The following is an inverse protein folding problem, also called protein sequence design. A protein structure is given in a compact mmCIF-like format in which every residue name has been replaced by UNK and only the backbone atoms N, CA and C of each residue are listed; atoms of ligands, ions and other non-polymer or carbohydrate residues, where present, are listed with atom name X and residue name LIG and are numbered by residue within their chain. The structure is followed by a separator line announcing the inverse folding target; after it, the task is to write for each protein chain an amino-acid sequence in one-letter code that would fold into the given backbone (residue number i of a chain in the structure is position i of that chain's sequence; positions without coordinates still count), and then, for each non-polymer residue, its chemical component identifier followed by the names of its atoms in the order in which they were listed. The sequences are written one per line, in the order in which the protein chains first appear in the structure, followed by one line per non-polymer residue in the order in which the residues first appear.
data_IF_839066649168
#
_entry.id   IF_839066649168
#
_cell.length_a   1.000
_cell.length_b   1.000
_cell.length_c   1.000
_cell.angle_alpha   90.00
_cell.angle_beta   90.00
_cell.angle_gamma   90.00
#
_symmetry.space_group_name_H-M   'P 1'
#
loop_
_entity.id
_entity.type
_entity.pdbx_description
1 polymer ?
#
# COMPACT_ATOMS: atom_id res chain seq x y z
N UNK A 1 -16.97 -13.48 -46.12
CA UNK A 1 -16.99 -12.66 -45.05
C UNK A 1 -17.83 -13.21 -44.10
N UNK A 2 -17.55 -14.79 -43.73
CA UNK A 2 -17.20 -15.65 -42.16
C UNK A 2 -15.97 -15.69 -41.96
N UNK A 3 -15.03 -15.54 -42.88
CA UNK A 3 -13.36 -15.64 -42.09
C UNK A 3 -13.05 -14.25 -41.24
N UNK A 4 -13.33 -13.05 -41.54
CA UNK A 4 -13.10 -11.84 -41.17
C UNK A 4 -13.85 -11.74 -39.64
N UNK A 5 -14.93 -12.23 -39.09
CA UNK A 5 -15.85 -12.47 -38.64
C UNK A 5 -15.07 -12.92 -37.39
N UNK A 6 -14.31 -14.13 -37.62
CA UNK A 6 -13.81 -15.28 -36.59
C UNK A 6 -12.61 -14.72 -36.03
N UNK A 7 -11.69 -14.06 -36.93
CA UNK A 7 -11.02 -13.68 -36.73
C UNK A 7 -10.81 -12.22 -35.67
N UNK A 8 -11.73 -11.08 -35.90
CA UNK A 8 -12.03 -10.08 -35.08
C UNK A 8 -12.61 -10.75 -33.92
N UNK A 9 -13.03 -12.20 -33.71
CA UNK A 9 -13.43 -12.43 -32.14
C UNK A 9 -12.39 -12.82 -31.68
N UNK A 10 -11.50 -13.61 -32.58
CA UNK A 10 -10.75 -14.20 -31.41
C UNK A 10 -9.31 -12.75 -31.38
N UNK A 11 -9.06 -12.01 -32.13
CA UNK A 11 -8.12 -10.81 -31.52
C UNK A 11 -9.08 -10.08 -29.92
N UNK A 12 -10.45 -10.10 -30.22
CA UNK A 12 -11.23 -9.51 -29.04
C UNK A 12 -11.28 -9.87 -28.06
N UNK A 13 -11.01 -11.53 -27.96
CA UNK A 13 -11.01 -12.37 -27.14
C UNK A 13 -9.39 -12.37 -26.19
N UNK A 14 -8.41 -12.13 -27.24
CA UNK A 14 -7.25 -12.09 -26.22
C UNK A 14 -7.37 -11.02 -25.91
N UNK A 15 -7.91 -9.75 -26.15
CA UNK A 15 -7.04 -8.69 -25.65
C UNK A 15 -7.77 -8.80 -23.78
N UNK A 16 -8.72 -9.41 -23.70
CA UNK A 16 -9.20 -9.51 -22.17
C UNK A 16 -8.75 -10.37 -21.00
N UNK A 17 -7.59 -10.88 -21.87
CA UNK A 17 -6.69 -11.77 -21.01
C UNK A 17 -5.50 -11.18 -20.09
N UNK A 18 -5.17 -9.97 -20.77
CA UNK A 18 -3.87 -8.64 -20.14
C UNK A 18 -4.69 -8.08 -19.01
N UNK A 19 -5.62 -8.08 -18.79
CA UNK A 19 -6.15 -6.79 -17.78
C UNK A 19 -5.26 -7.44 -16.24
N UNK A 20 -3.91 -6.88 -16.32
CA UNK A 20 -2.99 -7.44 -14.99
C UNK A 20 -3.73 -6.10 -13.97
N UNK A 21 -4.34 -6.39 -13.37
CA UNK A 21 -4.96 -5.36 -12.18
C UNK A 21 -4.02 -5.28 -11.05
N UNK A 22 -3.32 -3.56 -11.33
CA UNK A 22 -2.93 -3.14 -10.05
C UNK A 22 -3.69 -3.66 -8.84
N UNK A 23 -2.53 -4.03 -7.74
CA UNK A 23 -3.05 -4.41 -6.57
C UNK A 23 -2.40 -4.43 -5.31
N UNK A 24 -2.90 -4.17 -3.97
CA UNK A 24 -1.82 -4.10 -2.76
C UNK A 24 -3.05 -5.68 -1.85
N UNK A 25 -2.01 -6.51 -1.27
CA UNK A 25 -2.47 -6.64 -0.27
C UNK A 25 -2.22 -7.33 1.05
N UNK A 26 -2.22 -7.27 1.85
CA UNK A 26 -1.84 -7.69 3.29
C UNK A 26 -0.85 -8.97 2.85
N UNK A 27 0.10 -8.98 3.38
CA UNK A 27 1.03 -9.81 3.25
C UNK A 27 0.59 -10.83 4.82
N UNK A 28 1.21 -10.31 6.18
CA UNK A 28 0.88 -10.63 6.97
C UNK A 28 0.17 -9.53 8.18
N UNK A 29 -0.21 -9.97 8.79
CA UNK A 29 -0.93 -9.07 10.30
C UNK A 29 -1.17 -10.04 11.25
N UNK A 30 -0.20 -9.39 12.41
CA UNK A 30 -0.14 -10.37 13.74
C UNK A 30 -0.84 -8.90 14.61
N UNK A 31 -1.52 -9.65 14.98
CA UNK A 31 -2.18 -8.53 16.21
C UNK A 31 -1.36 -9.71 18.00
N UNK A 32 -1.08 -8.78 18.71
CA UNK A 32 -0.93 -9.07 20.14
C UNK A 32 -1.84 -9.81 20.55
N UNK A 33 -1.94 -11.22 21.24
CA UNK A 33 -2.91 -11.48 21.79
C UNK A 33 -2.92 -11.33 23.42
N UNK A 34 -3.45 -9.93 23.91
CA UNK A 34 -3.78 -9.27 24.49
C UNK A 34 -5.02 -10.23 25.14
N UNK A 35 -5.11 -10.33 26.42
CA UNK A 35 -6.31 -11.16 27.07
C UNK A 35 -7.66 -9.70 27.89
N UNK A 36 -7.26 -8.82 27.02
CA UNK A 36 -8.22 -7.54 27.01
C UNK A 36 -8.76 -7.52 25.86
N UNK A 37 -10.32 -7.45 25.65
CA UNK A 37 -11.49 -7.27 24.39
C UNK A 37 -10.14 -5.62 23.96
N UNK A 38 -10.20 -6.12 22.73
CA UNK A 38 -9.64 -4.78 21.39
C UNK A 38 -10.99 -3.97 21.57
N UNK A 39 -10.59 -2.78 22.12
CA UNK A 39 -11.18 -1.60 21.70
C UNK A 39 -11.37 -0.52 21.12
N UNK A 40 -12.50 0.18 20.10
CA UNK A 40 -12.30 1.18 19.59
C UNK A 40 -11.68 2.15 20.50
N UNK A 41 -10.37 2.85 19.58
CA UNK A 41 -9.97 3.96 19.91
C UNK A 41 -10.84 4.91 20.19
N UNK A 42 -10.27 5.96 21.11
CA UNK A 42 -11.12 7.46 20.75
C UNK A 42 -10.63 8.17 20.31
N UNK A 43 -9.33 8.27 19.41
CA UNK A 43 -8.65 9.06 18.89
C UNK A 43 -7.51 8.26 18.35
N UNK A 44 -6.63 8.14 17.13
CA UNK A 44 -5.99 7.51 16.74
C UNK A 44 -4.98 8.90 15.85
N UNK A 45 -3.98 8.88 16.26
CA UNK A 45 -2.59 9.38 15.34
C UNK A 45 -1.75 8.82 14.71
N UNK A 46 -1.71 9.47 13.73
CA UNK A 46 -0.82 8.97 12.42
C UNK A 46 0.60 9.58 12.40
N UNK A 47 1.47 8.72 12.49
CA UNK A 47 3.03 9.46 12.26
C UNK A 47 3.54 9.12 11.08
N UNK A 48 3.78 10.11 10.00
CA UNK A 48 4.94 9.96 8.51
C UNK A 48 5.66 8.87 8.98
N UNK A 49 5.05 7.78 7.75
CA UNK A 49 6.15 6.57 7.39
C UNK A 49 7.82 7.09 6.90
N UNK A 50 8.23 5.99 7.82
CA UNK A 50 9.90 6.45 7.49
C UNK A 50 10.35 5.67 6.32
N UNK A 51 11.51 5.52 5.52
CA UNK A 51 11.80 4.53 4.90
C UNK A 51 13.22 4.06 5.42
N UNK A 52 12.78 2.46 5.30
CA UNK A 52 14.46 2.01 5.77
C UNK A 52 15.69 1.87 5.02
N UNK A 53 16.62 1.98 5.64
CA UNK A 53 17.51 1.20 4.66
C UNK A 53 17.46 1.11 3.71
N UNK A 54 17.89 1.51 2.42
CA UNK A 54 18.00 0.49 0.93
C UNK A 54 16.87 0.47 0.59
N UNK A 55 15.53 1.20 0.86
CA UNK A 55 14.21 0.55 0.76
C UNK A 55 13.59 1.16 -0.86
N UNK A 56 14.66 2.29 -1.37
CA UNK A 56 14.26 3.06 -1.91
C UNK A 56 15.24 2.95 -3.48
N UNK A 57 14.15 2.03 -4.63
CA UNK A 57 15.00 2.12 -6.01
C UNK A 57 13.98 2.67 -6.92
N UNK A 58 14.94 4.35 -7.14
CA UNK A 58 14.09 5.29 -7.61
C UNK A 58 15.77 6.27 -8.44
N UNK A 59 15.23 6.61 -9.63
CA UNK A 59 16.14 7.34 -10.90
C UNK A 59 16.22 8.96 -9.97
N UNK A 60 16.56 8.75 -8.72
CA UNK A 60 16.56 10.38 -7.89
C UNK A 60 17.42 10.19 -7.45
N UNK A 61 17.98 11.33 -6.70
CA UNK A 61 19.65 11.72 -5.58
C UNK A 61 19.06 13.25 -5.32
N UNK A 62 20.30 13.30 -4.43
CA UNK A 62 20.22 14.95 -3.31
C UNK A 62 18.55 15.64 -3.08
N UNK A 63 18.22 16.73 -3.30
CA UNK A 63 17.13 17.53 -3.05
C UNK A 63 15.69 16.75 -3.77
N UNK A 64 16.22 15.96 -4.78
CA UNK A 64 15.14 15.31 -5.68
C UNK A 64 14.19 14.06 -4.81
N UNK A 65 15.41 13.45 -4.25
CA UNK A 65 14.98 12.14 -4.00
C UNK A 65 14.63 12.75 -2.04
N UNK A 66 14.86 13.33 -1.57
CA UNK A 66 14.44 13.75 -0.27
C UNK A 66 13.03 14.58 0.06
N UNK A 67 12.68 15.45 -1.18
CA UNK A 67 11.40 15.80 -1.90
C UNK A 67 10.49 14.49 -2.14
N UNK A 68 11.10 13.91 -3.09
CA UNK A 68 10.04 12.78 -3.07
C UNK A 68 9.93 11.56 -2.02
N UNK A 69 10.94 11.49 -0.95
CA UNK A 69 10.69 10.62 0.24
C UNK A 69 9.48 11.46 0.93
N UNK A 70 9.19 12.78 1.10
CA UNK A 70 8.71 13.64 2.04
C UNK A 70 6.85 13.65 1.36
N UNK A 71 6.91 13.77 0.20
CA UNK A 71 5.53 13.73 -0.38
C UNK A 71 4.92 12.04 -0.24
N UNK A 72 5.38 11.33 -0.46
CA UNK A 72 5.12 10.13 -0.25
C UNK A 72 5.11 9.52 0.95
N UNK A 73 5.58 10.10 2.18
CA UNK A 73 5.40 10.00 3.79
C UNK A 73 4.04 10.95 3.29
N UNK A 74 3.88 12.31 3.35
CA UNK A 74 2.90 12.48 3.38
C UNK A 74 1.69 12.10 2.95
N UNK A 75 1.45 11.47 1.68
CA UNK A 75 0.55 10.96 1.27
C UNK A 75 -0.11 9.73 1.63
N UNK A 76 1.13 8.76 2.37
CA UNK A 76 0.66 7.81 3.40
C UNK A 76 -0.43 7.99 4.17
N UNK A 77 0.69 9.13 5.05
CA UNK A 77 -0.18 9.21 6.46
C UNK A 77 -1.57 10.06 6.48
N UNK A 78 -1.53 11.41 5.11
CA UNK A 78 -3.05 11.48 5.06
C UNK A 78 -4.18 10.31 4.36
N UNK A 79 -3.87 9.41 3.38
CA UNK A 79 -4.72 8.65 3.53
C UNK A 79 -5.21 8.08 4.71
N UNK A 80 -4.29 6.80 5.41
CA UNK A 80 -4.15 6.89 6.22
C UNK A 80 -5.29 7.50 7.46
N UNK A 81 -5.10 8.89 7.95
CA UNK A 81 -5.90 9.50 8.66
C UNK A 81 -7.05 9.92 8.11
N UNK A 82 -7.21 9.90 6.91
CA UNK A 82 -8.50 9.95 6.02
C UNK A 82 -9.87 8.43 5.93
N UNK A 83 -8.43 7.23 5.89
CA UNK A 83 -9.77 6.00 5.72
C UNK A 83 -9.56 5.74 7.17
N UNK A 84 -8.85 5.99 8.48
CA UNK A 84 -9.04 5.70 9.40
C UNK A 84 -10.02 6.16 10.60
N UNK A 85 -9.88 7.81 10.13
CA UNK A 85 -11.14 8.69 10.62
C UNK A 85 -12.48 7.84 10.14
N UNK A 86 -12.62 7.60 8.83
CA UNK A 86 -14.01 7.23 8.48
C UNK A 86 -14.35 5.96 8.62
N UNK A 87 -13.49 5.12 9.17
CA UNK A 87 -13.84 3.52 9.21
C UNK A 87 -13.39 2.84 10.68
N UNK A 88 -12.40 3.54 11.65
CA UNK A 88 -12.52 3.33 12.50
C UNK A 88 -12.59 4.05 13.71
N UNK A 89 -12.38 4.73 13.59
CA UNK A 89 -12.13 5.83 15.30
C UNK A 89 -11.53 7.61 14.56
N UNK A 90 -12.01 8.79 14.68
CA UNK A 90 -11.74 10.03 14.92
C UNK A 90 -9.66 9.85 14.72
N UNK A 91 -9.51 10.13 13.51
CA UNK A 91 -7.93 10.16 13.63
C UNK A 91 -7.41 11.60 12.85
N UNK A 92 -5.90 11.98 13.34
CA UNK A 92 -5.42 12.80 12.98
C UNK A 92 -3.57 12.40 12.86
N UNK A 93 -3.24 13.77 11.90
CA UNK A 93 -1.50 13.43 11.82
C UNK A 93 -0.82 13.85 13.09
N UNK A 94 0.26 13.30 13.53
CA UNK A 94 1.14 13.55 14.28
C UNK A 94 2.52 13.45 14.21
N UNK A 95 3.40 14.66 14.29
CA UNK A 95 4.91 14.27 14.15
C UNK A 95 5.51 13.20 15.00
N UNK A 96 6.95 13.33 14.39
CA UNK A 96 7.37 12.06 14.94
C UNK A 96 7.85 12.31 16.55
N UNK A 97 7.98 13.81 16.64
CA UNK A 97 8.35 13.69 18.20
C UNK A 97 7.39 14.42 18.86
N UNK A 98 6.29 14.59 18.13
CA UNK A 98 4.89 14.86 19.33
C UNK A 98 4.64 14.24 20.98
N UNK A 99 4.69 14.50 21.79
CA UNK A 99 4.28 13.61 22.91
C UNK A 99 2.96 13.55 22.91
N UNK A 100 2.11 12.58 22.66
CA UNK A 100 1.00 11.69 22.59
C UNK A 100 0.33 11.62 24.38
N UNK A 101 -0.50 12.21 24.60
CA UNK A 101 -0.97 11.65 25.89
C UNK A 101 -2.51 11.12 26.03
N UNK A 102 -2.62 10.39 26.84
CA UNK A 102 -4.42 10.20 27.01
C UNK A 102 -4.93 8.87 27.45
N UNK A 103 -6.17 8.22 27.32
CA UNK A 103 -6.87 7.75 27.39
C UNK A 103 -7.33 7.01 26.44
N UNK A 104 -6.95 5.57 26.11
CA UNK A 104 -7.85 4.66 24.74
C UNK A 104 -7.22 5.28 23.75
N UNK A 105 -6.36 6.26 23.32
CA UNK A 105 -5.78 6.23 22.46
C UNK A 105 -4.54 4.95 21.18
N UNK A 106 -4.81 5.46 20.36
CA UNK A 106 -3.97 4.73 19.42
C UNK A 106 -2.92 5.89 18.59
N UNK A 107 -1.72 5.22 18.36
CA UNK A 107 -0.45 5.69 17.85
C UNK A 107 -0.15 4.33 16.15
N UNK A 108 -0.28 5.20 15.26
CA UNK A 108 -0.06 4.61 14.17
C UNK A 108 1.32 5.11 13.34
N UNK A 109 2.36 4.09 13.73
CA UNK A 109 3.73 4.80 12.14
C UNK A 109 3.96 3.48 11.75
N UNK A 110 5.10 3.90 10.94
CA UNK A 110 5.33 2.85 10.11
C UNK A 110 6.84 2.83 8.96
N UNK A 111 6.99 2.01 8.48
CA UNK A 111 8.00 2.22 7.30
C UNK A 111 7.65 1.66 5.61
N UNK A 112 8.33 2.43 5.31
CA UNK A 112 8.58 1.58 3.80
C UNK A 112 9.47 0.47 3.75
N UNK A 113 9.55 -0.97 3.71
CA UNK A 113 10.44 -1.58 3.07
C UNK A 113 11.05 -1.91 2.22
N UNK A 114 10.24 -1.62 1.50
CA UNK A 114 10.50 -1.21 -0.39
C UNK A 114 9.92 -0.39 -1.17
N UNK A 115 10.18 0.61 -2.07
CA UNK A 115 9.27 1.55 -2.83
C UNK A 115 10.71 1.34 -3.95
N UNK A 116 9.56 0.32 -4.96
CA UNK A 116 10.90 0.77 -6.93
C UNK A 116 9.33 1.32 -7.06
N UNK A 117 9.91 3.27 -8.11
CA UNK A 117 8.86 3.29 -8.85
C UNK A 117 9.26 2.95 -10.29
N UNK A 118 9.64 1.95 -10.61
CA UNK A 118 9.63 1.31 -11.81
C UNK A 118 10.82 2.56 -12.67
N UNK A 119 11.68 1.73 -13.76
CA UNK A 119 12.41 2.27 -14.96
C UNK A 119 11.35 3.35 -15.98
N UNK A 120 11.75 4.44 -15.36
CA UNK A 120 11.52 5.75 -16.44
C UNK A 120 11.59 5.09 -17.90
N UNK A 121 13.07 4.81 -18.22
CA UNK A 121 13.50 4.96 -19.46
C UNK A 121 12.57 3.46 -20.20
N UNK A 122 12.35 2.21 -19.52
CA UNK A 122 11.63 1.48 -19.85
C UNK A 122 10.05 1.20 -20.38
N UNK A 123 9.42 2.32 -19.61
CA UNK A 123 8.16 2.96 -20.00
C UNK A 123 7.86 3.78 -20.79
N UNK A 124 9.03 4.64 -21.46
CA UNK A 124 8.70 5.27 -22.32
C UNK A 124 9.42 4.38 -23.71
N UNK A 125 10.04 3.26 -23.87
CA UNK A 125 10.72 3.07 -25.03
C UNK A 125 9.98 1.30 -25.11
N UNK A 126 9.51 0.77 -24.54
CA UNK A 126 8.53 -0.60 -24.85
C UNK A 126 7.54 -0.17 -24.52
N UNK A 127 6.42 0.25 -23.76
CA UNK A 127 4.72 0.30 -23.82
C UNK A 127 4.39 -1.01 -23.26
N UNK A 128 5.35 -2.15 -23.11
CA UNK A 128 4.37 -3.12 -22.58
C UNK A 128 4.64 -4.00 -21.16
N UNK A 129 4.20 -2.57 -20.15
CA UNK A 129 4.22 -3.19 -18.73
C UNK A 129 4.90 -3.18 -18.31
N UNK A 130 6.46 -3.40 -18.58
CA UNK A 130 7.50 -3.27 -17.21
C UNK A 130 7.91 -2.07 -17.12
N UNK A 131 8.02 -2.10 -16.07
CA UNK A 131 8.31 -1.05 -15.31
C UNK A 131 7.35 -0.56 -13.95
N UNK A 132 6.30 -1.53 -13.71
CA UNK A 132 5.44 -1.07 -12.70
C UNK A 132 6.35 -0.72 -11.27
N UNK A 133 5.51 0.04 -10.82
CA UNK A 133 5.57 0.49 -8.94
C UNK A 133 5.56 -0.90 -8.26
N UNK A 134 6.40 -0.74 -7.15
CA UNK A 134 6.13 -2.46 -5.94
C UNK A 134 6.51 -1.27 -5.02
N UNK A 135 5.75 -1.67 -3.43
CA UNK A 135 5.78 -1.03 -2.61
C UNK A 135 5.60 -2.08 -1.35
N UNK A 136 6.16 -1.51 -0.22
CA UNK A 136 6.14 -3.37 0.32
C UNK A 136 6.45 -2.12 1.89
N UNK A 137 5.19 -2.36 2.94
CA UNK A 137 5.60 -1.67 4.08
C UNK A 137 5.34 -2.58 4.93
N UNK A 138 5.19 -1.67 6.66
CA UNK A 138 5.41 -1.77 7.42
C UNK A 138 4.85 -1.23 8.72
N UNK A 139 3.26 -1.34 8.92
CA UNK A 139 2.54 -0.38 9.74
C UNK A 139 2.69 -1.14 11.02
N UNK A 140 2.71 -0.40 12.15
CA UNK A 140 3.21 -0.74 13.81
C UNK A 140 1.71 -0.23 14.39
N UNK A 141 1.31 -0.48 14.99
CA UNK A 141 0.19 -0.20 15.89
C UNK A 141 0.36 0.23 17.27
N UNK A 142 0.05 1.04 17.94
CA UNK A 142 0.37 1.05 19.80
C UNK A 142 -1.14 1.59 20.21
N UNK A 143 -1.03 1.19 21.06
CA UNK A 143 -2.40 1.73 22.02
C UNK A 143 -1.17 2.64 23.51
N UNK A 144 -1.86 3.47 23.99
CA UNK A 144 -1.32 4.52 24.50
C UNK A 144 -2.32 4.06 25.93
N UNK A 145 -1.22 3.97 27.29
CA UNK A 145 -1.77 4.59 28.46
C UNK A 145 -2.21 5.71 28.89
N UNK A 146 -2.34 5.82 30.28
CA UNK A 146 -2.70 7.36 31.33
C UNK A 146 -1.65 7.64 31.56
N UNK A 147 -0.19 6.87 31.17
CA UNK A 147 1.22 7.28 31.39
C UNK A 147 1.96 7.80 30.36
N UNK A 148 1.56 7.19 29.09
CA UNK A 148 1.34 7.65 28.23
C UNK A 148 2.57 6.25 27.63
N UNK A 149 2.39 4.96 28.21
CA UNK A 149 3.24 3.78 27.58
C UNK A 149 2.80 3.72 26.63
N UNK A 150 3.31 2.68 25.90
CA UNK A 150 3.16 2.69 24.50
C UNK A 150 2.78 0.82 24.55
N UNK A 151 2.28 -0.01 24.32
CA UNK A 151 1.73 -1.23 23.98
C UNK A 151 1.54 -1.87 22.43
N UNK A 152 2.25 -2.53 21.88
CA UNK A 152 2.34 -2.96 20.54
C UNK A 152 0.50 -3.90 20.39
N UNK A 153 -0.06 -3.49 19.15
CA UNK A 153 -1.30 -3.88 19.20
C UNK A 153 -1.21 -5.22 17.97
N UNK A 154 -0.83 -4.21 17.15
CA UNK A 154 -0.92 -4.90 15.42
C UNK A 154 0.72 -4.50 15.26
N UNK A 155 1.00 -5.67 14.11
CA UNK A 155 1.76 -5.31 12.63
C UNK A 155 1.22 -5.80 11.53
N UNK A 156 0.97 -4.90 10.97
CA UNK A 156 0.30 -5.40 9.45
C UNK A 156 1.53 -4.91 8.48
N UNK A 157 1.98 -6.11 7.33
CA UNK A 157 2.65 -5.95 6.62
C UNK A 157 1.87 -6.08 5.32
N UNK A 158 1.95 -5.18 4.34
CA UNK A 158 1.85 -4.86 2.81
C UNK A 158 2.72 -5.28 1.91
N UNK A 159 2.42 -5.83 0.99
CA UNK A 159 3.06 -6.08 -0.95
C UNK A 159 1.79 -5.48 -1.63
N UNK A 160 2.47 -4.99 -3.12
CA UNK A 160 1.56 -4.88 -3.96
C UNK A 160 2.39 -3.47 -4.35
N UNK A 161 1.96 -3.07 -5.96
CA UNK A 161 2.13 -2.77 -6.64
C UNK A 161 1.14 -2.67 -8.10
N UNK A 162 1.60 -1.43 -8.61
CA UNK A 162 0.67 -0.88 -10.17
C UNK A 162 1.42 -1.37 -11.53
N UNK A 163 1.01 -3.13 -12.25
CA UNK A 163 1.49 -3.47 -13.04
C UNK A 163 0.90 -1.95 -13.89
N UNK A 164 2.36 -1.24 -14.78
CA UNK A 164 1.71 -0.42 -16.01
C UNK A 164 0.70 -1.24 -16.46
N UNK A 165 -0.40 -0.55 -16.76
CA UNK A 165 -1.24 -0.78 -17.78
C UNK A 165 -0.90 -0.45 -19.22
N UNK A 166 -0.61 -1.57 -20.30
CA UNK A 166 -0.38 -1.75 -21.05
C UNK A 166 -1.67 -0.84 -21.71
N UNK A 167 -1.22 0.05 -22.63
CA UNK A 167 -2.07 1.23 -23.59
C UNK A 167 -3.05 2.72 -22.58
N UNK A 168 -2.63 2.74 -22.09
CA UNK A 168 -2.45 4.78 -21.80
C UNK A 168 -1.32 5.53 -22.43
N UNK A 169 -1.89 5.21 -23.23
CA UNK A 169 -1.23 6.28 -24.46
C UNK A 169 -1.89 7.10 -24.35
N UNK A 170 -1.74 8.52 -23.61
CA UNK A 170 -2.55 9.60 -23.84
C UNK A 170 -2.50 9.80 -25.29
N UNK A 171 -3.32 9.92 -26.71
CA UNK A 171 -3.60 9.99 -27.62
C UNK A 171 -3.74 11.67 -27.47
N UNK A 172 -2.66 12.50 -27.80
CA UNK A 172 -2.91 13.95 -27.37
C UNK A 172 -1.03 14.12 -27.75
N UNK A 173 -1.34 15.51 -28.32
CA UNK A 173 0.38 16.29 -28.43
C UNK A 173 0.52 16.46 -27.53
N UNK A 174 1.55 15.91 -26.66
CA UNK A 174 2.35 15.78 -25.87
C UNK A 174 3.26 17.66 -25.34
N UNK A 175 2.60 18.38 -25.25
CA UNK A 175 2.54 20.10 -25.01
C UNK A 175 3.87 19.32 -23.62
N UNK A 176 5.03 19.03 -23.45
CA UNK A 176 6.08 18.90 -22.35
C UNK A 176 6.02 20.31 -21.56
N UNK A 177 5.13 20.36 -20.35
CA UNK A 177 5.21 21.12 -19.23
C UNK A 177 5.91 20.62 -18.68
N UNK A 178 6.97 20.92 -17.91
CA UNK A 178 7.87 20.22 -16.93
C UNK A 178 6.82 20.05 -15.73
N UNK A 179 6.08 20.73 -15.61
CA UNK A 179 5.09 20.40 -14.17
C UNK A 179 4.17 18.66 -14.46
N UNK A 180 3.84 18.82 -15.34
CA UNK A 180 3.11 17.05 -15.94
C UNK A 180 4.03 16.47 -15.90
N UNK A 181 5.27 16.50 -16.08
CA UNK A 181 6.55 15.25 -15.63
C UNK A 181 6.76 14.93 -14.43
N UNK A 182 6.21 15.70 -13.19
CA UNK A 182 6.53 15.20 -11.95
C UNK A 182 5.53 14.63 -11.54
N UNK A 183 3.87 15.41 -11.85
CA UNK A 183 2.80 14.07 -11.69
C UNK A 183 2.29 12.78 -12.38
N UNK A 184 3.02 12.69 -12.84
CA UNK A 184 3.35 11.50 -14.04
C UNK A 184 3.94 10.17 -13.06
N UNK A 185 5.38 10.74 -12.84
CA UNK A 185 6.00 10.29 -11.92
C UNK A 185 5.49 10.05 -10.67
N UNK A 186 4.76 10.63 -9.99
CA UNK A 186 4.02 10.36 -8.60
C UNK A 186 2.63 9.41 -8.48
N UNK A 187 1.90 9.83 -9.71
CA UNK A 187 0.98 8.76 -9.90
C UNK A 187 0.31 7.44 -9.66
N UNK A 188 1.40 6.67 -9.88
CA UNK A 188 1.53 5.22 -9.46
C UNK A 188 1.76 4.84 -7.82
N UNK A 189 2.40 5.47 -7.44
CA UNK A 189 2.86 5.46 -5.83
C UNK A 189 1.63 6.05 -5.24
N UNK A 190 1.91 7.15 -5.61
CA UNK A 190 0.05 7.71 -5.14
C UNK A 190 -0.87 6.65 -5.30
N UNK A 191 -1.03 6.19 -6.07
CA UNK A 191 -2.17 5.01 -6.23
C UNK A 191 -1.98 3.63 -5.00
N UNK A 192 -0.37 3.50 -5.30
CA UNK A 192 -0.38 2.46 -4.14
C UNK A 192 -0.47 2.97 -2.99
N UNK A 193 0.23 4.01 -2.56
CA UNK A 193 -0.12 4.64 -1.29
C UNK A 193 -1.48 4.47 -0.72
N UNK A 194 -2.65 4.84 -1.48
CA UNK A 194 -4.18 5.08 -1.08
C UNK A 194 -4.45 3.59 -0.99
N UNK A 195 -4.03 2.26 -2.07
CA UNK A 195 -4.35 1.16 -1.51
C UNK A 195 -3.95 0.44 -0.57
N UNK A 196 -2.81 0.68 -0.47
CA UNK A 196 -1.89 0.13 1.21
C UNK A 196 -2.11 1.02 2.20
N UNK A 197 -2.90 1.84 2.56
CA UNK A 197 -3.40 2.63 3.27
C UNK A 197 -4.82 2.08 3.66
N UNK A 198 -5.53 2.17 2.62
CA UNK A 198 -6.88 0.58 2.70
C UNK A 198 -6.44 -0.59 3.35
N UNK A 199 -5.87 -1.05 2.72
CA UNK A 199 -5.78 -2.68 2.99
C UNK A 199 -4.95 -2.59 4.85
N UNK A 200 -4.35 -1.81 5.08
CA UNK A 200 -3.74 -1.17 6.75
C UNK A 200 -5.36 -1.41 7.28
N UNK A 201 -6.11 -0.05 6.66
CA UNK A 201 -6.86 0.79 7.65
C UNK A 201 -8.35 -0.98 8.14
N UNK A 202 -8.00 -1.79 6.48
CA UNK A 202 -9.37 -2.59 6.43
C UNK A 202 -8.71 -3.88 7.23
N UNK A 203 -7.33 -3.88 7.44
CA UNK A 203 -6.58 -5.50 8.94
C UNK A 203 -7.03 -4.71 9.97
N UNK A 204 -6.72 -3.87 10.63
CA UNK A 204 -7.67 -3.02 11.36
C UNK A 204 -8.84 -3.06 11.79
N UNK A 205 -9.99 -2.77 10.98
CA UNK A 205 -11.05 -2.80 11.14
C UNK A 205 -12.02 -3.89 11.02
N UNK A 206 -11.80 -5.16 10.20
CA UNK A 206 -11.49 -6.11 10.21
C UNK A 206 -11.65 -6.89 11.97
N UNK A 207 -10.49 -6.65 12.28
CA UNK A 207 -10.42 -7.40 13.73
C UNK A 207 -10.89 -6.51 15.08
N UNK A 208 -11.13 -5.39 14.92
CA UNK A 208 -11.96 -4.63 15.53
C UNK A 208 -13.57 -5.14 15.40
N UNK A 209 -14.18 -5.69 14.36
CA UNK A 209 -15.42 -5.90 14.09
C UNK A 209 -15.47 -7.50 14.72
N UNK A 210 -14.07 -8.45 14.67
CA UNK A 210 -14.00 -9.79 14.95
C UNK A 210 -14.25 -9.42 16.56
N UNK A 211 -13.86 -8.92 17.12
CA UNK A 211 -13.61 -8.11 18.58
C UNK A 211 -15.23 -7.82 18.78
N UNK A 212 -15.88 -7.49 18.13
CA UNK A 212 -17.34 -6.87 18.43
C UNK A 212 -17.39 -5.48 18.91
N UNK A 213 -15.69 -4.42 18.39
CA UNK A 213 -16.06 -3.28 18.75
C UNK A 213 -16.64 -2.58 18.15
N UNK A 214 -17.55 -1.71 18.61
CA UNK A 214 -17.98 -0.99 17.34
C UNK A 214 -17.62 -0.16 16.72
N UNK A 215 -17.55 0.25 15.18
CA UNK A 215 -17.17 1.16 14.31
C UNK A 215 -18.20 2.05 13.47
N UNK A 216 -17.47 3.18 13.26
CA UNK A 216 -18.45 4.01 12.84
C UNK A 216 -18.97 3.53 11.27
N UNK A 217 -18.58 2.74 10.18
CA UNK A 217 -18.91 2.11 9.07
C UNK A 217 -18.72 0.47 9.52
N UNK A 218 -19.26 0.06 8.61
CA UNK A 218 -19.29 -1.45 8.57
C UNK A 218 -17.73 -2.00 7.90
N UNK A 219 -17.22 -2.96 8.45
CA UNK A 219 -15.53 -3.56 8.45
C UNK A 219 -15.47 -3.39 7.32
N UNK A 220 -14.42 -2.42 6.57
CA UNK A 220 -13.36 -2.88 5.31
C UNK A 220 -12.79 -4.70 5.69
N UNK A 221 -13.00 -5.21 4.26
CA UNK A 221 -11.86 -6.07 4.05
C UNK A 221 -10.75 -6.09 3.39
N UNK A 222 -9.72 -6.65 4.16
CA UNK A 222 -8.58 -6.92 3.50
C UNK A 222 -8.47 -7.65 1.98
N UNK A 223 -7.49 -7.44 1.05
CA UNK A 223 -7.27 -8.53 0.19
C UNK A 223 -5.78 -9.21 1.09
N UNK A 224 -5.79 -10.67 1.10
CA UNK A 224 -4.85 -11.40 1.37
C UNK A 224 -4.11 -11.98 0.66
N UNK A 225 -2.65 -11.92 0.76
CA UNK A 225 -1.82 -12.63 -0.42
C UNK A 225 -1.79 -14.30 0.12
N UNK A 226 -2.97 -15.11 -1.01
CA UNK A 226 -2.57 -16.37 -0.63
C UNK A 226 -1.22 -16.79 -0.77
N UNK A 227 -0.47 -17.31 0.57
CA UNK A 227 0.58 -18.19 0.44
C UNK A 227 0.32 -19.50 0.13
N UNK A 228 0.61 -20.00 -1.20
CA UNK A 228 0.51 -21.07 -1.91
C UNK A 228 1.49 -21.75 -1.02
N UNK A 229 2.05 -22.31 -0.28
CA UNK A 229 3.18 -23.17 0.30
C UNK A 229 3.10 -24.16 -0.76
N UNK A 230 4.09 -23.63 -1.64
CA UNK A 230 4.70 -24.84 -2.50
C UNK A 230 5.50 -25.69 -1.40
N UNK A 231 5.09 -26.68 -1.44
CA UNK A 231 5.89 -27.52 -0.30
C UNK A 231 7.37 -28.04 -0.69
N UNK A 232 7.88 -27.81 -0.11
CA UNK A 232 9.91 -28.07 0.25
C UNK A 232 10.12 -29.13 -1.36
N UNK A 233 10.27 -28.50 -2.32
CA UNK A 233 10.91 -29.63 -3.66
C UNK A 233 12.27 -30.17 -3.06
N UNK A 234 12.32 -31.48 -2.41
CA UNK A 234 13.33 -32.18 -1.60
C UNK A 234 13.87 -32.40 -3.49
N UNK A 235 15.17 -32.17 -3.54
CA UNK A 235 15.59 -32.46 -5.02
C UNK A 235 15.92 -33.98 -4.76
N UNK A 236 14.94 -34.81 -5.88
CA UNK A 236 15.66 -36.25 -5.73
C UNK A 236 17.06 -36.14 -6.43
N UNK A 237 17.76 -36.52 -5.55
CA UNK A 237 19.12 -37.11 -6.03
C UNK A 237 19.11 -38.02 -7.05
N UNK A 238 19.51 -38.02 -8.52
CA UNK A 238 19.10 -39.08 -9.51
C UNK A 238 20.50 -40.37 -9.03
N UNK A 239 21.16 -40.51 -8.16
CA UNK A 239 22.52 -40.65 -8.12
C UNK A 239 22.13 -42.15 -6.43
N UNK A 240 20.85 -42.16 -6.25
CA UNK A 240 20.60 -43.31 -5.41
C UNK A 240 19.87 -44.34 -5.70
#
# INVERSE_FOLDING_TARGET
MKIALSQLATAALTLLIFSGCASVSVKESRFTEQKQTLRTPSIIFVRPFVFAPGALRVDRSGEDLRKFESIVAAQMANRLVELLGTSVAPARLATLTERIRGKNIWVVEGQFDRLNQGSRALRSVVGFGLGGTKMETTALVYSLDKKGQQTLLARIQTTGGSNAVPGAVLSGPVVAVPRLIFTAATTGVSSDSKRTARMITAALSEQLSKAGAPLPAPALRPKRRQVTEQPPQIPIDPDY
#
